data_IF_156859942138
#
_entry.id   IF_156859942138
#
_cell.length_a   1.000
_cell.length_b   1.000
_cell.length_c   1.000
_cell.angle_alpha   90.00
_cell.angle_beta   90.00
_cell.angle_gamma   90.00
#
_symmetry.space_group_name_H-M   'P 1'
#
loop_
_entity.id
_entity.type
_entity.pdbx_description
1 polymer ?
#
# COMPACT_ATOMS: atom_id res chain seq x y z
N UNK A 1 -15.07 27.39 -44.32
CA UNK A 1 -16.15 27.38 -43.76
C UNK A 1 -16.56 26.53 -42.66
N UNK A 2 -16.89 27.78 -41.67
CA UNK A 2 -17.68 26.91 -40.32
C UNK A 2 -18.65 26.49 -40.63
N UNK A 3 -18.62 25.24 -40.51
CA UNK A 3 -20.36 24.25 -40.26
C UNK A 3 -20.88 24.34 -39.17
N UNK A 4 -22.03 24.76 -39.14
CA UNK A 4 -22.90 24.40 -37.93
C UNK A 4 -23.92 23.20 -37.72
N UNK A 5 -24.14 22.71 -36.52
CA UNK A 5 -25.01 21.95 -35.93
C UNK A 5 -26.27 22.64 -35.35
N UNK A 6 -27.52 21.73 -35.52
CA UNK A 6 -28.71 22.71 -34.57
C UNK A 6 -28.56 21.63 -32.98
N UNK A 7 -29.27 22.28 -32.10
CA UNK A 7 -29.44 21.95 -30.88
C UNK A 7 -29.93 19.93 -30.96
N UNK A 8 -30.47 19.69 -31.99
CA UNK A 8 -30.80 19.04 -32.44
C UNK A 8 -29.73 17.33 -32.78
N UNK A 9 -28.76 17.82 -33.53
CA UNK A 9 -27.97 17.31 -33.80
C UNK A 9 -26.72 16.86 -32.68
N UNK A 10 -26.70 17.88 -31.53
CA UNK A 10 -25.54 18.23 -30.71
C UNK A 10 -26.42 17.64 -29.49
N UNK A 11 -27.63 17.33 -29.32
CA UNK A 11 -28.12 16.60 -28.58
C UNK A 11 -28.21 14.84 -28.81
N UNK A 12 -28.03 14.78 -30.12
CA UNK A 12 -28.20 13.25 -30.42
C UNK A 12 -26.46 12.97 -30.52
N UNK A 13 -25.55 13.75 -30.76
CA UNK A 13 -24.20 13.49 -30.66
C UNK A 13 -23.56 13.48 -29.05
N UNK A 14 -24.23 14.62 -28.40
CA UNK A 14 -23.80 14.12 -26.83
C UNK A 14 -24.44 13.61 -26.00
N UNK A 15 -25.60 12.92 -26.29
CA UNK A 15 -26.60 11.67 -25.75
C UNK A 15 -26.99 12.74 -24.65
N UNK A 16 -27.98 13.82 -24.94
CA UNK A 16 -27.96 14.73 -23.98
C UNK A 16 -29.49 14.93 -24.23
N UNK A 17 -30.69 15.91 -23.77
CA UNK A 17 -31.87 16.03 -24.62
C UNK A 17 -31.94 17.40 -24.78
N UNK A 18 -32.77 18.01 -26.41
CA UNK A 18 -32.41 19.04 -26.96
C UNK A 18 -32.96 20.19 -25.85
N UNK A 19 -33.69 20.10 -25.11
CA UNK A 19 -33.80 21.17 -23.94
C UNK A 19 -32.72 21.02 -23.15
N UNK A 20 -31.61 20.39 -22.80
CA UNK A 20 -30.39 20.59 -21.79
C UNK A 20 -29.70 21.33 -22.79
N UNK A 21 -29.06 20.98 -24.43
CA UNK A 21 -28.53 21.68 -25.11
C UNK A 21 -28.80 23.24 -24.99
N UNK A 22 -30.31 23.45 -25.52
CA UNK A 22 -30.55 24.96 -25.56
C UNK A 22 -30.25 25.57 -24.22
N UNK A 23 -30.21 25.14 -22.85
CA UNK A 23 -30.03 25.55 -21.51
C UNK A 23 -28.34 25.87 -22.15
N UNK A 24 -27.47 24.95 -22.10
CA UNK A 24 -26.22 25.34 -22.07
C UNK A 24 -25.86 26.58 -23.08
N UNK A 25 -26.13 26.15 -24.15
CA UNK A 25 -26.59 27.47 -25.36
C UNK A 25 -26.66 29.14 -24.67
N UNK A 26 -27.57 28.58 -23.69
CA UNK A 26 -28.33 30.18 -23.26
C UNK A 26 -27.34 30.68 -22.14
N UNK A 27 -26.68 29.67 -21.29
CA UNK A 27 -25.69 29.72 -20.63
C UNK A 27 -24.23 30.38 -21.01
N UNK A 28 -24.37 30.15 -22.37
CA UNK A 28 -23.02 30.13 -23.37
C UNK A 28 -21.91 29.51 -22.46
N UNK A 29 -22.57 28.07 -22.22
CA UNK A 29 -21.41 27.48 -22.37
C UNK A 29 -20.99 26.41 -22.81
N UNK A 30 -21.52 26.76 -24.15
CA UNK A 30 -20.78 26.16 -25.54
C UNK A 30 -19.94 27.09 -26.50
N UNK A 31 -18.79 26.66 -26.24
CA UNK A 31 -17.42 27.98 -27.02
C UNK A 31 -17.82 27.91 -28.38
N UNK A 32 -18.41 29.12 -29.56
CA UNK A 32 -18.37 29.25 -30.69
C UNK A 32 -19.86 29.61 -30.77
N UNK A 33 -21.03 29.25 -29.75
CA UNK A 33 -22.68 29.27 -30.03
C UNK A 33 -22.69 30.84 -30.15
N UNK A 34 -24.00 31.03 -31.59
CA UNK A 34 -24.80 31.87 -32.06
C UNK A 34 -26.17 31.48 -32.20
N UNK A 35 -26.42 32.86 -32.53
CA UNK A 35 -28.35 32.42 -32.64
C UNK A 35 -28.39 33.07 -34.10
N UNK A 36 -29.19 32.55 -34.86
CA UNK A 36 -29.84 32.73 -36.15
C UNK A 36 -31.48 33.11 -36.13
N UNK A 37 -31.88 34.33 -36.29
CA UNK A 37 -32.76 34.01 -35.53
C UNK A 37 -33.03 33.80 -34.63
N UNK A 38 -34.25 32.91 -34.20
CA UNK A 38 -34.87 32.31 -32.97
C UNK A 38 -33.86 30.80 -32.79
N UNK A 39 -32.96 30.44 -33.49
CA UNK A 39 -32.65 29.32 -33.16
C UNK A 39 -30.91 29.62 -32.66
N UNK A 40 -30.70 28.15 -32.19
CA UNK A 40 -29.41 27.96 -31.89
C UNK A 40 -28.25 27.23 -32.64
N UNK A 41 -27.30 27.78 -33.10
CA UNK A 41 -25.87 27.43 -33.82
C UNK A 41 -24.68 27.09 -33.21
N UNK A 42 -23.96 25.67 -33.31
CA UNK A 42 -23.48 25.23 -32.33
C UNK A 42 -22.37 25.02 -33.60
N UNK A 43 -21.40 25.17 -33.29
CA UNK A 43 -20.19 25.00 -34.19
C UNK A 43 -19.64 23.27 -34.44
N UNK A 44 -19.49 22.41 -35.38
CA UNK A 44 -20.05 21.02 -35.24
C UNK A 44 -18.43 20.88 -34.40
N UNK A 45 -17.68 21.48 -34.46
CA UNK A 45 -16.22 21.49 -33.64
C UNK A 45 -16.44 21.40 -31.77
N UNK A 46 -17.47 21.86 -32.22
CA UNK A 46 -18.09 22.21 -30.09
C UNK A 46 -17.80 20.88 -29.22
N UNK A 47 -17.37 20.60 -28.51
CA UNK A 47 -17.38 19.69 -27.55
C UNK A 47 -18.67 20.05 -26.35
N UNK A 48 -19.11 18.83 -25.72
CA UNK A 48 -20.08 18.61 -24.87
C UNK A 48 -19.71 19.13 -23.45
N UNK A 49 -20.11 20.72 -23.10
CA UNK A 49 -19.61 21.05 -22.18
C UNK A 49 -19.52 20.15 -20.31
N UNK A 50 -18.92 19.93 -20.38
CA UNK A 50 -18.75 19.37 -18.55
C UNK A 50 -20.14 19.89 -17.83
N UNK A 51 -20.66 18.83 -17.48
CA UNK A 51 -21.74 19.03 -16.34
C UNK A 51 -21.12 19.35 -14.90
N UNK A 52 -21.36 20.80 -14.75
CA UNK A 52 -21.00 21.32 -13.62
C UNK A 52 -22.05 21.04 -12.26
N UNK A 53 -23.16 19.83 -12.15
CA UNK A 53 -23.90 19.33 -11.79
C UNK A 53 -22.77 17.65 -11.00
N UNK A 54 -22.32 17.31 -11.77
CA UNK A 54 -22.03 16.23 -11.60
C UNK A 54 -20.50 17.05 -10.71
N UNK A 55 -19.96 18.34 -10.74
CA UNK A 55 -18.91 18.64 -9.83
C UNK A 55 -19.39 19.60 -8.40
N UNK A 56 -20.16 18.72 -7.61
CA UNK A 56 -20.42 18.50 -6.36
C UNK A 56 -19.01 19.18 -6.04
N UNK A 57 -18.79 19.66 -5.65
CA UNK A 57 -17.23 20.53 -5.09
C UNK A 57 -16.49 19.22 -4.46
N UNK A 58 -16.11 18.40 -5.06
CA UNK A 58 -14.93 17.69 -4.65
C UNK A 58 -13.85 18.15 -4.93
N UNK A 59 -13.39 18.69 -4.47
CA UNK A 59 -11.35 18.85 -4.29
C UNK A 59 -10.96 17.70 -5.37
N UNK A 60 -10.23 17.87 -6.44
CA UNK A 60 -9.23 16.84 -6.79
C UNK A 60 -9.05 15.98 -5.43
N UNK A 61 -9.38 14.61 -5.54
CA UNK A 61 -9.25 14.13 -4.36
C UNK A 61 -7.78 13.30 -4.75
N UNK A 62 -7.31 14.09 -4.56
CA UNK A 62 -5.39 13.57 -4.47
C UNK A 62 -5.22 11.95 -4.01
N UNK A 63 -5.41 10.92 -4.89
CA UNK A 63 -5.22 9.74 -4.05
C UNK A 63 -3.75 9.77 -3.36
N UNK A 64 -4.25 9.14 -1.74
CA UNK A 64 -3.50 9.05 -0.68
C UNK A 64 -2.08 8.45 -1.73
N UNK A 65 -0.99 8.18 -1.27
CA UNK A 65 -0.07 6.99 -1.26
C UNK A 65 -0.81 5.68 -0.68
N UNK A 66 -0.27 4.88 -1.39
CA UNK A 66 -0.89 3.08 -0.42
C UNK A 66 0.11 2.57 -0.85
N UNK A 67 -0.01 1.36 -0.46
CA UNK A 67 0.98 -0.12 -0.64
C UNK A 67 0.85 -0.32 -2.12
N UNK A 68 2.14 -0.27 -2.42
CA UNK A 68 2.23 -1.36 -3.90
C UNK A 68 2.05 -2.40 -3.97
N UNK A 69 1.68 -3.19 -3.09
CA UNK A 69 2.17 -4.86 -2.73
C UNK A 69 0.86 -5.22 -1.91
N UNK A 70 -0.02 -6.12 -2.38
CA UNK A 70 -0.54 -6.51 -1.04
C UNK A 70 0.57 -7.12 0.10
N UNK A 71 0.45 -7.12 1.54
CA UNK A 71 1.50 -7.59 1.97
C UNK A 71 0.65 -8.20 3.58
N UNK A 72 0.84 -9.14 3.81
CA UNK A 72 -0.04 -10.14 4.87
C UNK A 72 0.32 -9.30 6.48
N UNK A 73 -0.31 -9.19 7.07
CA UNK A 73 -0.39 -8.03 8.51
C UNK A 73 -0.73 -6.65 8.15
N UNK A 74 -1.01 -6.20 6.81
CA UNK A 74 -1.07 -4.75 6.37
C UNK A 74 -1.91 -3.61 7.10
N UNK A 75 -1.77 -2.85 7.55
CA UNK A 75 -2.11 -1.72 9.00
C UNK A 75 -3.28 -1.13 8.17
N UNK A 76 -4.10 -1.43 6.93
CA UNK A 76 -4.73 -0.01 6.38
C UNK A 76 -6.07 0.30 6.75
N UNK A 77 -6.60 -0.97 7.85
CA UNK A 77 -7.73 -0.37 8.87
C UNK A 77 -7.43 0.48 9.89
N UNK A 78 -6.34 0.17 10.29
CA UNK A 78 -5.65 0.51 11.58
C UNK A 78 -5.20 1.95 11.65
N UNK A 79 -4.93 2.22 10.34
CA UNK A 79 -4.22 3.61 10.24
C UNK A 79 -4.85 4.76 11.12
N UNK A 80 -5.96 4.83 11.35
CA UNK A 80 -6.81 6.10 11.90
C UNK A 80 -6.63 5.98 13.76
N UNK A 81 -6.65 4.09 13.86
CA UNK A 81 -6.16 3.80 15.60
C UNK A 81 -4.67 4.39 15.80
N UNK A 82 -4.15 3.94 14.62
CA UNK A 82 -2.32 4.10 15.05
C UNK A 82 -2.67 5.58 14.93
N UNK A 83 -2.03 6.91 14.22
CA UNK A 83 -2.47 7.83 14.12
C UNK A 83 -3.17 8.39 15.33
N UNK A 84 -4.11 8.24 16.01
CA UNK A 84 -4.74 8.79 17.04
C UNK A 84 -3.88 8.51 18.24
N UNK A 85 -3.27 7.70 18.16
CA UNK A 85 -2.18 7.28 18.91
C UNK A 85 -0.62 7.39 19.59
N UNK A 86 -0.88 8.45 18.05
CA UNK A 86 1.08 9.10 18.06
C UNK A 86 1.37 10.06 19.04
N UNK A 87 2.91 10.11 19.40
CA UNK A 87 3.14 10.89 20.62
C UNK A 87 3.26 12.41 20.13
N UNK A 88 2.70 13.23 21.45
CA UNK A 88 2.89 14.47 20.95
C UNK A 88 4.39 14.96 20.46
N UNK A 89 4.66 16.06 19.68
CA UNK A 89 5.63 16.28 19.60
C UNK A 89 6.10 16.06 17.97
N UNK A 90 5.20 14.90 17.43
CA UNK A 90 5.68 14.43 16.17
C UNK A 90 5.46 15.86 14.94
N UNK A 91 6.92 15.90 14.04
CA UNK A 91 7.21 16.99 13.67
C UNK A 91 7.84 18.08 14.19
N UNK A 92 7.78 18.02 15.46
CA UNK A 92 8.75 19.46 16.13
C UNK A 92 10.09 18.97 16.82
N UNK A 93 9.47 17.97 18.00
CA UNK A 93 10.11 17.43 19.34
C UNK A 93 10.59 16.10 18.46
N UNK A 94 9.88 15.58 17.78
CA UNK A 94 10.11 13.56 17.22
C UNK A 94 10.06 14.27 15.64
N UNK A 95 11.26 14.37 15.16
CA UNK A 95 11.52 14.64 13.99
C UNK A 95 12.13 13.62 13.06
N UNK A 96 12.66 12.40 14.00
CA UNK A 96 12.74 10.89 13.27
C UNK A 96 11.92 9.58 13.04
N UNK A 97 11.52 9.16 12.14
CA UNK A 97 10.70 8.37 11.83
C UNK A 97 11.62 6.99 11.37
N UNK A 98 11.38 5.40 12.17
CA UNK A 98 11.99 4.08 12.13
C UNK A 98 11.03 2.91 12.04
N UNK A 99 10.53 2.29 10.83
CA UNK A 99 10.16 0.92 10.47
C UNK A 99 10.89 0.21 10.56
N UNK A 100 11.45 -0.39 10.98
CA UNK A 100 12.10 -2.19 10.73
C UNK A 100 11.32 -2.85 10.96
N UNK A 101 10.05 -2.77 10.51
CA UNK A 101 9.25 -3.76 9.67
C UNK A 101 8.28 -3.65 9.16
N UNK A 102 9.13 -2.73 8.24
CA UNK A 102 8.10 -1.90 6.58
C UNK A 102 7.02 -2.82 6.39
N UNK A 103 7.39 -3.58 6.04
CA UNK A 103 6.34 -4.82 5.16
C UNK A 103 5.90 -3.72 3.87
N UNK A 104 4.55 -3.59 3.27
CA UNK A 104 4.05 -2.83 2.56
C UNK A 104 3.96 -1.29 2.47
N UNK A 105 4.42 -1.17 3.90
CA UNK A 105 4.82 0.43 4.06
C UNK A 105 3.25 0.91 4.29
N UNK A 106 1.88 0.46 4.67
CA UNK A 106 0.55 1.27 5.16
C UNK A 106 0.86 2.42 6.10
N UNK A 107 1.76 2.03 7.34
CA UNK A 107 1.86 3.28 8.17
C UNK A 107 2.94 4.25 7.79
N UNK A 108 4.35 3.95 7.13
CA UNK A 108 4.99 4.62 6.80
C UNK A 108 4.58 5.78 5.84
N UNK A 109 4.07 5.31 4.62
CA UNK A 109 3.05 6.43 3.37
C UNK A 109 1.89 7.02 4.04
N UNK A 110 1.03 6.61 5.27
CA UNK A 110 -0.16 7.35 5.99
C UNK A 110 0.66 8.41 6.52
N UNK A 111 1.43 8.05 7.24
CA UNK A 111 2.52 9.33 8.04
C UNK A 111 3.35 10.37 7.31
N UNK A 112 3.84 10.07 6.43
CA UNK A 112 4.44 10.28 5.18
C UNK A 112 3.60 12.05 4.35
N UNK A 113 1.94 11.29 4.09
CA UNK A 113 0.84 12.24 3.93
C UNK A 113 0.85 13.41 4.65
N UNK A 114 1.05 13.30 6.15
CA UNK A 114 0.63 13.90 7.39
C UNK A 114 1.80 14.90 7.78
N UNK A 115 2.78 14.16 7.80
CA UNK A 115 3.99 14.72 8.51
C UNK A 115 5.22 14.97 7.87
N UNK A 116 6.21 15.73 8.20
CA UNK A 116 7.62 15.56 7.50
C UNK A 116 8.61 15.53 8.88
N UNK A 117 9.48 14.58 8.50
CA UNK A 117 10.49 14.04 9.47
C UNK A 117 11.96 14.52 8.25
N UNK A 118 13.07 14.96 10.03
CA UNK A 118 13.92 14.86 8.84
C UNK A 118 15.24 13.84 8.22
N UNK A 119 14.60 12.74 9.18
CA UNK A 119 15.24 11.27 8.88
C UNK A 119 14.39 10.27 9.47
N UNK A 120 14.82 9.63 7.97
CA UNK A 120 13.67 8.52 7.81
C UNK A 120 14.59 7.26 7.49
N UNK A 121 14.21 6.02 8.71
CA UNK A 121 15.02 4.53 8.78
C UNK A 121 13.87 3.68 7.91
N UNK A 122 13.59 3.25 7.33
CA UNK A 122 12.47 1.82 7.16
C UNK A 122 13.79 0.37 6.95
N UNK A 123 13.73 -0.86 7.23
CA UNK A 123 13.86 -2.20 7.10
C UNK A 123 12.73 -3.32 7.09
N UNK A 124 13.44 -4.61 6.12
CA UNK A 124 13.14 -5.18 6.52
C UNK A 124 13.80 -6.79 5.98
N UNK A 125 13.63 -7.59 6.76
CA UNK A 125 14.59 -8.90 6.41
C UNK A 125 14.48 -9.51 4.82
N UNK A 126 13.30 -8.75 4.02
CA UNK A 126 13.00 -9.63 2.89
C UNK A 126 13.73 -8.81 1.96
N UNK A 127 14.93 -9.18 1.02
CA UNK A 127 15.82 -8.37 0.51
C UNK A 127 15.31 -7.79 -0.88
N UNK A 128 14.35 -9.34 -1.19
CA UNK A 128 13.45 -8.75 -2.84
C UNK A 128 12.61 -7.46 -2.29
N UNK A 129 12.22 -7.23 -1.40
CA UNK A 129 10.62 -6.35 -0.87
C UNK A 129 11.87 -5.23 -0.78
N UNK A 130 12.90 -4.98 -0.51
CA UNK A 130 13.66 -3.71 0.29
C UNK A 130 14.45 -3.06 -1.04
N UNK A 131 14.84 -4.66 -2.05
CA UNK A 131 14.96 -4.16 -3.28
C UNK A 131 13.95 -3.14 -4.22
N UNK A 132 12.67 -3.84 -4.12
CA UNK A 132 11.10 -2.90 -4.44
C UNK A 132 11.42 -1.66 -4.38
N UNK A 133 11.79 -0.99 -2.84
CA UNK A 133 11.28 0.04 -2.10
C UNK A 133 12.82 0.66 -2.60
N UNK A 134 13.46 0.30 -2.84
CA UNK A 134 15.04 0.91 -3.85
C UNK A 134 14.73 1.50 -4.99
N UNK A 135 14.31 0.06 -6.18
CA UNK A 135 14.01 0.72 -7.39
C UNK A 135 12.53 1.63 -6.98
N UNK A 136 12.11 1.27 -6.56
CA UNK A 136 10.23 2.81 -6.66
C UNK A 136 11.51 4.07 -6.42
N UNK A 137 12.43 4.21 -5.19
CA UNK A 137 13.06 5.25 -5.01
C UNK A 137 14.83 5.90 -6.18
N UNK A 138 15.23 4.76 -6.54
CA UNK A 138 15.98 5.18 -7.79
C UNK A 138 16.11 5.31 -8.67
N UNK A 139 14.90 4.70 -9.60
CA UNK A 139 14.70 3.42 -10.54
C UNK A 139 13.58 3.60 -11.01
N UNK A 140 12.94 4.84 -10.59
CA UNK A 140 11.26 4.74 -11.05
C UNK A 140 10.38 4.89 -11.94
N UNK A 141 11.38 5.15 -12.83
CA UNK A 141 10.85 5.28 -14.71
C UNK A 141 11.66 4.22 -15.14
N UNK A 142 12.39 3.12 -14.95
CA UNK A 142 12.77 2.18 -15.84
C UNK A 142 12.00 1.10 -15.49
N UNK A 143 11.59 1.20 -13.57
CA UNK A 143 10.39 0.42 -12.89
C UNK A 143 9.36 0.55 -13.56
N UNK A 144 8.85 1.61 -14.15
CA UNK A 144 6.78 1.89 -14.39
C UNK A 144 7.22 1.28 -16.06
N UNK A 145 8.06 1.48 -16.81
CA UNK A 145 8.40 0.80 -18.14
C UNK A 145 7.89 -0.55 -17.70
N UNK A 146 9.49 -1.48 -16.96
CA UNK A 146 9.47 -2.65 -16.95
C UNK A 146 7.70 -3.41 -16.55
N UNK A 147 6.91 -2.23 -15.71
CA UNK A 147 5.69 -3.15 -15.12
C UNK A 147 4.84 -3.15 -16.37
N UNK A 148 4.76 -1.48 -17.07
CA UNK A 148 4.03 -1.62 -18.18
C UNK A 148 4.20 -2.62 -19.57
N UNK A 149 5.46 -3.10 -19.52
CA UNK A 149 5.95 -4.44 -20.16
C UNK A 149 4.61 -5.45 -19.95
N UNK A 150 5.01 -5.65 -18.58
CA UNK A 150 4.44 -7.22 -17.88
C UNK A 150 2.92 -6.93 -18.05
N UNK A 151 2.34 -5.61 -18.25
CA UNK A 151 0.63 -5.49 -17.51
C UNK A 151 0.27 -5.51 -18.87
N UNK A 152 1.01 -5.14 -20.35
CA UNK A 152 0.29 -5.55 -21.62
C UNK A 152 0.04 -6.98 -22.24
N UNK A 153 1.82 -7.24 -22.25
CA UNK A 153 1.63 -9.19 -22.36
C UNK A 153 0.83 -9.69 -21.51
N UNK A 154 0.82 -9.99 -20.21
CA UNK A 154 -0.04 -10.44 -19.45
C UNK A 154 -1.51 -10.06 -19.81
N UNK A 155 -2.53 -8.66 -19.99
CA UNK A 155 -3.85 -8.79 -19.83
C UNK A 155 -4.01 -8.83 -21.50
N UNK A 156 -3.12 -9.20 -22.26
CA UNK A 156 -3.32 -9.60 -23.95
C UNK A 156 -3.61 -10.49 -24.18
N UNK A 157 -3.49 -11.94 -23.03
CA UNK A 157 -3.61 -13.64 -22.93
C UNK A 157 -4.49 -13.74 -23.08
N UNK A 158 -4.83 -15.10 -23.33
CA UNK A 158 -6.32 -15.78 -22.74
C UNK A 158 -5.65 -16.53 -21.80
N UNK A 159 -6.80 -16.99 -20.47
CA UNK A 159 -6.22 -17.35 -19.03
C UNK A 159 -5.21 -18.49 -19.31
N UNK A 160 -5.31 -19.47 -20.07
CA UNK A 160 -4.71 -20.69 -19.55
C UNK A 160 -3.10 -20.13 -20.47
N UNK A 161 -2.84 -19.07 -21.51
CA UNK A 161 -1.71 -18.58 -21.84
C UNK A 161 -1.24 -17.11 -20.53
N UNK A 162 -2.47 -16.94 -19.49
CA UNK A 162 -1.81 -16.54 -18.32
C UNK A 162 -0.97 -17.18 -17.48
N UNK A 163 -1.71 -18.54 -17.50
CA UNK A 163 -1.01 -19.34 -16.09
C UNK A 163 -0.14 -19.74 -16.72
N UNK A 164 0.20 -19.55 -17.85
CA UNK A 164 1.90 -19.91 -18.13
C UNK A 164 2.91 -19.48 -17.88
N UNK A 165 2.23 -17.78 -18.95
CA UNK A 165 3.32 -16.93 -18.45
C UNK A 165 3.58 -16.61 -16.84
N UNK A 166 2.57 -16.60 -15.52
CA UNK A 166 2.77 -16.45 -14.76
C UNK A 166 3.92 -16.95 -14.22
N UNK A 167 3.51 -18.65 -14.23
CA UNK A 167 4.83 -19.57 -13.83
C UNK A 167 5.71 -19.37 -14.87
N UNK A 168 6.58 -19.03 -15.91
CA UNK A 168 7.40 -18.68 -16.63
C UNK A 168 8.10 -17.81 -15.77
N UNK A 169 6.86 -16.14 -15.56
CA UNK A 169 7.87 -15.07 -14.49
C UNK A 169 7.97 -15.79 -13.30
N UNK A 170 7.57 -16.29 -12.85
CA UNK A 170 8.07 -17.15 -11.19
C UNK A 170 9.17 -18.02 -11.39
N UNK A 171 9.41 -18.96 -12.48
CA UNK A 171 10.62 -19.67 -12.29
C UNK A 171 12.13 -18.02 -13.38
N UNK A 172 11.79 -17.55 -13.80
CA UNK A 172 12.18 -16.00 -14.10
C UNK A 172 12.69 -15.42 -12.61
N UNK A 173 12.07 -14.94 -11.72
CA UNK A 173 12.20 -14.75 -10.42
C UNK A 173 12.71 -15.40 -9.55
N UNK A 174 12.83 -17.05 -9.52
CA UNK A 174 13.59 -17.85 -8.78
C UNK A 174 14.40 -18.02 -9.14
N UNK A 175 15.09 -17.51 -10.26
CA UNK A 175 16.47 -18.05 -11.08
C UNK A 175 17.37 -16.68 -11.14
N UNK A 176 17.06 -15.60 -11.51
CA UNK A 176 17.37 -14.38 -11.07
C UNK A 176 17.96 -14.23 -9.86
N UNK A 177 19.58 -13.38 -9.61
CA UNK A 177 20.29 -13.05 -8.58
C UNK A 177 19.98 -11.76 -8.33
N UNK A 178 19.96 -11.17 -7.58
CA UNK A 178 19.83 -9.60 -7.30
C UNK A 178 20.56 -8.99 -7.23
N UNK A 179 21.51 -8.51 -8.32
CA UNK A 179 22.53 -7.77 -8.09
C UNK A 179 22.18 -6.01 -8.70
N UNK A 180 23.18 -5.11 -9.57
CA UNK A 180 23.04 -3.71 -9.14
C UNK A 180 22.11 -4.10 -10.84
N UNK A 181 22.61 -4.80 -11.86
CA UNK A 181 22.06 -5.05 -13.48
C UNK A 181 20.65 -5.69 -13.37
N UNK A 182 20.45 -6.44 -12.67
CA UNK A 182 18.94 -6.95 -12.41
C UNK A 182 18.02 -6.54 -11.32
N UNK A 183 18.28 -5.36 -10.75
CA UNK A 183 16.90 -4.87 -9.30
C UNK A 183 15.92 -4.69 -10.02
N UNK A 184 15.98 -3.41 -11.01
CA UNK A 184 15.09 -3.22 -12.13
C UNK A 184 13.90 -4.46 -12.05
N UNK A 185 14.74 -5.40 -12.86
CA UNK A 185 14.02 -6.51 -13.45
C UNK A 185 13.35 -7.15 -12.24
N UNK A 186 14.65 -8.05 -11.21
CA UNK A 186 13.43 -8.48 -10.14
C UNK A 186 12.72 -7.72 -9.13
N UNK A 187 12.72 -6.62 -9.11
CA UNK A 187 11.67 -5.63 -8.62
C UNK A 187 10.18 -5.63 -9.58
N UNK A 188 10.14 -5.77 -11.00
CA UNK A 188 9.18 -5.65 -11.38
C UNK A 188 8.35 -7.16 -11.72
N UNK A 189 9.29 -8.03 -11.75
CA UNK A 189 9.06 -9.24 -11.17
C UNK A 189 8.39 -9.90 -9.99
N UNK A 190 8.70 -9.36 -8.68
CA UNK A 190 8.25 -9.21 -7.67
C UNK A 190 6.63 -8.82 -7.31
N UNK A 191 6.76 -7.41 -8.13
CA UNK A 191 4.84 -6.47 -8.08
C UNK A 191 4.27 -7.10 -8.99
N UNK A 192 4.79 -7.79 -10.57
CA UNK A 192 3.61 -8.58 -11.28
C UNK A 192 3.34 -9.69 -10.50
N UNK A 193 4.55 -10.26 -10.02
CA UNK A 193 3.88 -12.37 -9.27
C UNK A 193 2.93 -11.66 -8.07
N UNK A 194 3.17 -10.67 -7.26
CA UNK A 194 2.14 -10.51 -5.88
C UNK A 194 0.88 -10.07 -6.34
N UNK A 195 0.53 -9.24 -7.51
CA UNK A 195 -0.74 -8.60 -8.29
C UNK A 195 -1.25 -9.59 -9.07
N UNK A 196 -0.79 -11.23 -9.31
CA UNK A 196 -0.78 -12.16 -10.23
C UNK A 196 -1.41 -13.11 -9.38
N UNK A 197 -0.78 -13.35 -8.33
CA UNK A 197 -0.79 -14.93 -7.78
C UNK A 197 -1.97 -14.74 -6.61
N UNK A 198 -2.37 -16.37 -6.08
CA UNK A 198 -3.66 -16.31 -5.26
C UNK A 198 -3.39 -15.41 -3.93
N UNK A 199 -4.72 -14.41 -3.91
CA UNK A 199 -4.88 -13.77 -2.89
C UNK A 199 -3.24 -12.93 -2.61
N UNK A 200 -2.57 -12.62 -3.90
CA UNK A 200 -1.81 -11.70 -2.91
C UNK A 200 -0.62 -11.49 -2.05
N UNK A 201 0.07 -12.59 -1.90
CA UNK A 201 0.38 -13.45 -0.69
C UNK A 201 1.99 -13.65 -1.20
N UNK A 202 3.11 -12.87 -0.47
CA UNK A 202 4.38 -13.36 -0.47
C UNK A 202 4.65 -14.44 0.17
N UNK A 203 5.21 -15.84 -0.50
CA UNK A 203 5.66 -17.05 0.28
C UNK A 203 6.64 -17.78 -0.62
N UNK A 204 7.82 -17.96 0.23
CA UNK A 204 9.12 -18.89 0.08
C UNK A 204 8.69 -20.59 0.67
N UNK A 205 9.59 -21.32 -0.38
CA UNK A 205 9.40 -22.47 0.04
C UNK A 205 10.30 -22.97 1.05
N UNK A 206 11.25 -24.23 1.70
CA UNK A 206 12.49 -24.10 2.22
C UNK A 206 13.69 -24.48 1.51
N UNK A 207 13.68 -23.54 0.41
CA UNK A 207 14.77 -23.15 -0.44
C UNK A 207 15.07 -22.07 -0.95
N UNK A 208 13.97 -21.44 0.06
CA UNK A 208 14.03 -19.60 -0.46
C UNK A 208 13.49 -19.07 -1.63
N UNK A 209 12.61 -20.27 -2.50
CA UNK A 209 11.39 -19.91 -3.68
C UNK A 209 10.73 -19.78 -3.70
N UNK A 210 9.84 -18.79 -4.23
CA UNK A 210 8.68 -18.28 -4.21
C UNK A 210 7.66 -19.15 -4.84
N UNK A 211 7.06 -19.31 -4.23
CA UNK A 211 5.67 -20.60 -4.58
C UNK A 211 4.55 -20.34 -4.75
N UNK A 212 4.11 -19.28 -4.52
CA UNK A 212 2.28 -19.24 -4.66
C UNK A 212 2.13 -19.45 -5.57
N UNK A 213 0.72 -20.05 -6.09
CA UNK A 213 -0.20 -20.69 -7.37
C UNK A 213 -0.54 -18.77 -8.06
N UNK A 214 -1.15 -19.54 -9.09
CA UNK A 214 -1.63 -18.57 -10.22
C UNK A 214 -2.95 -17.97 -9.43
N UNK A 215 -3.10 -16.68 -9.58
CA UNK A 215 -4.21 -16.37 -9.06
C UNK A 215 -5.75 -16.17 -10.23
N UNK A 216 -5.42 -16.45 -11.13
CA UNK A 216 -6.56 -16.61 -12.23
C UNK A 216 -7.55 -15.30 -12.60
N UNK A 217 -6.56 -14.08 -12.03
CA UNK A 217 -7.25 -12.67 -12.46
C UNK A 217 -7.54 -12.54 -13.88
N UNK A 218 -8.57 -12.32 -15.13
CA UNK A 218 -8.59 -12.40 -16.06
C UNK A 218 -7.57 -10.85 -16.43
N UNK A 219 -7.94 -9.80 -16.15
CA UNK A 219 -7.25 -8.62 -15.82
C UNK A 219 -6.41 -7.93 -15.01
N UNK A 220 -5.46 -7.58 -14.65
CA UNK A 220 -5.08 -6.68 -13.40
C UNK A 220 -4.18 -5.59 -13.83
N UNK A 221 -4.69 -4.55 -12.84
CA UNK A 221 -3.22 -3.21 -12.72
C UNK A 221 -2.29 -3.50 -11.95
N UNK A 222 -1.20 -3.89 -12.70
CA UNK A 222 0.34 -3.93 -12.27
C UNK A 222 0.84 -2.85 -12.18
N UNK A 223 0.93 -2.03 -13.35
CA UNK A 223 1.30 -0.61 -13.03
C UNK A 223 0.64 0.69 -12.60
N UNK A 224 0.52 0.81 -11.49
CA UNK A 224 0.34 1.71 -10.77
C UNK A 224 1.16 3.17 -10.68
N UNK A 225 1.16 3.87 -12.20
CA UNK A 225 2.43 4.89 -12.38
C UNK A 225 2.11 5.83 -11.70
N UNK A 226 0.91 6.15 -11.34
CA UNK A 226 0.16 7.53 -10.60
C UNK A 226 1.02 7.01 -8.74
N UNK A 227 0.88 6.24 -8.34
CA UNK A 227 0.62 5.74 -6.94
C UNK A 227 2.30 5.35 -6.79
N UNK A 228 2.92 5.13 -7.33
CA UNK A 228 4.90 4.40 -7.94
C UNK A 228 5.49 5.96 -7.83
N UNK A 229 4.92 6.70 -8.67
CA UNK A 229 5.71 7.75 -8.86
C UNK A 229 5.91 8.90 -7.10
N UNK A 230 4.61 9.26 -6.70
CA UNK A 230 4.24 9.50 -5.91
C UNK A 230 5.13 8.94 -4.56
N UNK A 231 5.10 8.03 -4.40
CA UNK A 231 5.94 6.72 -3.04
C UNK A 231 7.27 7.15 -3.73
N UNK A 232 7.80 7.20 -5.24
CA UNK A 232 9.18 7.50 -5.24
C UNK A 232 9.59 8.96 -4.52
N UNK A 233 8.68 10.10 -5.05
CA UNK A 233 9.02 11.01 -4.24
C UNK A 233 9.35 11.14 -2.83
N UNK A 234 7.90 10.58 -2.15
CA UNK A 234 8.33 10.32 -0.60
C UNK A 234 9.58 9.68 -0.30
N UNK A 235 10.13 8.96 -0.77
CA UNK A 235 11.43 8.14 -0.28
C UNK A 235 12.83 8.41 -0.95
N UNK A 236 12.68 9.74 -0.99
CA UNK A 236 13.91 10.16 -1.52
C UNK A 236 15.21 10.22 -0.42
N UNK A 237 14.79 10.54 0.88
CA UNK A 237 15.92 11.46 1.70
C UNK A 237 15.23 9.79 3.12
N UNK A 238 14.62 8.67 2.36
CA UNK A 238 14.35 7.71 3.33
C UNK A 238 15.67 6.65 3.16
N UNK A 239 16.64 6.11 4.53
CA UNK A 239 17.10 5.61 4.31
C UNK A 239 16.50 3.66 4.46
N UNK A 240 16.97 2.84 3.41
CA UNK A 240 16.59 2.17 3.17
C UNK A 240 16.90 0.57 3.35
N UNK A 241 17.32 -0.37 3.71
CA UNK A 241 17.80 -1.16 4.33
C UNK A 241 17.16 -2.87 4.57
N UNK A 242 17.86 -3.49 3.91
CA UNK A 242 17.82 -5.00 4.06
C UNK A 242 18.65 -5.83 5.15
N UNK A 243 17.71 -5.72 6.37
CA UNK A 243 18.71 -5.98 7.51
C UNK A 243 17.40 -6.25 8.71
N UNK A 244 17.94 -7.34 9.93
CA UNK A 244 17.44 -7.35 11.32
C UNK A 244 16.85 -5.91 11.78
N UNK A 245 15.96 -5.98 12.42
CA UNK A 245 15.41 -5.15 13.01
C UNK A 245 16.34 -4.66 14.16
N UNK A 246 17.26 -5.11 14.61
CA UNK A 246 18.40 -4.77 15.81
C UNK A 246 19.06 -3.49 14.96
N UNK A 247 19.24 -3.61 13.78
CA UNK A 247 20.28 -2.28 13.18
C UNK A 247 19.61 -0.94 12.83
N UNK A 248 18.34 -0.99 14.07
CA UNK A 248 17.27 0.84 14.16
C UNK A 248 18.29 0.72 15.19
N UNK A 249 18.86 0.29 16.58
CA UNK A 249 19.51 1.08 17.46
C UNK A 249 20.06 1.89 17.08
N UNK A 250 21.17 2.17 16.04
CA UNK A 250 22.08 2.94 15.55
C UNK A 250 21.60 4.20 15.00
N UNK A 251 20.22 4.08 14.72
CA UNK A 251 19.33 5.48 14.38
C UNK A 251 18.51 6.56 15.21
N UNK A 252 17.78 5.31 16.02
CA UNK A 252 16.99 5.44 17.72
C UNK A 252 17.54 6.45 18.33
N UNK A 253 17.46 7.47 18.76
CA UNK A 253 17.29 8.35 19.99
C UNK A 253 16.14 9.03 20.44
N UNK A 254 16.42 10.33 21.09
CA UNK A 254 15.25 10.85 22.01
C UNK A 254 13.76 11.48 21.32
N UNK A 255 14.43 12.02 19.61
CA UNK A 255 13.82 12.75 18.48
C UNK A 255 13.14 11.84 17.89
N UNK A 256 13.16 10.29 17.46
CA UNK A 256 12.62 9.19 17.11
C UNK A 256 11.26 8.24 17.65
N UNK A 257 10.83 8.40 16.50
CA UNK A 257 9.24 7.63 16.97
C UNK A 257 9.81 6.00 16.30
N UNK A 258 9.52 5.24 16.60
CA UNK A 258 9.98 3.79 15.99
C UNK A 258 8.73 2.76 15.96
N UNK A 259 8.40 2.69 14.85
CA UNK A 259 7.12 1.49 15.02
C UNK A 259 7.50 0.24 14.62
N UNK A 260 7.03 -0.56 15.33
CA UNK A 260 7.33 -2.10 15.57
C UNK A 260 5.77 -2.78 14.39
N UNK A 261 6.15 -3.40 13.56
CA UNK A 261 4.77 -4.52 13.27
C UNK A 261 5.37 -5.74 12.46
N UNK A 262 6.14 -6.53 14.01
CA UNK A 262 6.49 -7.52 13.54
C UNK A 262 5.66 -8.83 13.48
N UNK A 263 6.09 -10.35 12.54
CA UNK A 263 4.92 -10.91 12.54
C UNK A 263 4.49 -11.97 13.48
N UNK A 264 3.06 -11.56 13.37
CA UNK A 264 2.24 -11.91 14.90
C UNK A 264 2.28 -12.99 15.41
N UNK A 265 2.49 -13.37 16.74
CA UNK A 265 2.08 -14.23 17.31
C UNK A 265 0.85 -15.21 17.19
N UNK A 266 1.29 -16.30 16.67
CA UNK A 266 -0.08 -17.49 15.95
C UNK A 266 -1.03 -17.77 17.05
N UNK A 267 -2.31 -17.30 16.89
CA UNK A 267 -3.60 -17.90 17.71
C UNK A 267 -4.09 -18.98 18.05
N UNK A 268 -3.23 -19.89 17.27
CA UNK A 268 -3.96 -21.14 17.11
C UNK A 268 -3.18 -22.09 16.62
N UNK A 269 -2.65 -23.23 17.29
CA UNK A 269 -1.19 -24.27 16.67
C UNK A 269 -1.61 -24.68 14.94
N UNK A 270 -3.11 -24.49 14.52
CA UNK A 270 -3.58 -24.66 13.13
C UNK A 270 -2.76 -23.57 12.05
N UNK A 271 -2.92 -22.23 13.19
CA UNK A 271 -2.34 -20.79 12.37
C UNK A 271 -0.85 -20.72 11.82
N UNK A 272 -0.07 -21.60 11.88
CA UNK A 272 1.27 -22.23 12.14
C UNK A 272 1.98 -22.13 10.19
N UNK A 273 0.20 -22.37 9.67
CA UNK A 273 0.45 -22.49 8.10
C UNK A 273 0.65 -21.75 7.48
N UNK A 274 1.11 -19.84 8.18
CA UNK A 274 1.02 -18.32 7.42
C UNK A 274 2.54 -18.00 7.77
N UNK A 275 3.38 -19.30 7.61
CA UNK A 275 5.04 -18.98 7.97
C UNK A 275 5.79 -18.55 6.42
N UNK A 276 5.55 -17.06 6.64
CA UNK A 276 5.56 -15.85 5.15
C UNK A 276 7.31 -15.74 5.24
N UNK A 277 8.31 -16.51 6.18
CA UNK A 277 10.07 -16.29 6.21
C UNK A 277 9.97 -18.01 6.51
N UNK A 278 12.20 -17.86 6.42
CA UNK A 278 12.41 -19.48 6.75
C UNK A 278 12.13 -19.64 7.79
N UNK A 279 12.17 -18.81 8.83
CA UNK A 279 11.95 -18.36 10.12
C UNK A 279 10.61 -18.08 10.85
N UNK A 280 9.92 -18.97 11.14
CA UNK A 280 8.51 -18.22 12.00
C UNK A 280 8.88 -17.69 13.12
N UNK A 281 8.37 -16.41 13.44
CA UNK A 281 8.74 -15.44 14.44
C UNK A 281 8.36 -16.11 16.05
N UNK A 282 9.08 -16.97 16.47
CA UNK A 282 8.33 -17.57 17.54
C UNK A 282 8.37 -16.54 18.83
N UNK A 283 7.73 -17.38 20.10
CA UNK A 283 7.85 -16.82 21.26
C UNK A 283 9.01 -16.09 21.89
N UNK A 284 10.44 -16.72 21.50
CA UNK A 284 11.32 -16.28 22.14
C UNK A 284 12.11 -15.24 21.21
N UNK A 285 11.54 -14.70 20.08
CA UNK A 285 11.89 -13.74 19.17
C UNK A 285 10.99 -12.58 19.87
N UNK A 286 9.39 -13.22 20.03
CA UNK A 286 8.67 -11.97 20.73
C UNK A 286 9.35 -11.33 22.19
N UNK A 287 9.98 -12.51 22.57
CA UNK A 287 10.73 -12.06 23.83
C UNK A 287 12.21 -10.97 23.78
N UNK A 288 12.75 -11.67 22.72
CA UNK A 288 13.89 -10.54 22.13
C UNK A 288 13.81 -9.65 21.85
N UNK A 289 12.39 -9.27 21.49
CA UNK A 289 11.86 -7.96 20.48
C UNK A 289 11.29 -7.24 21.34
N UNK A 290 10.59 -7.71 22.72
CA UNK A 290 10.19 -7.28 24.40
C UNK A 290 11.48 -6.37 24.73
N UNK A 291 12.81 -7.53 25.01
CA UNK A 291 14.02 -6.31 25.27
C UNK A 291 14.67 -5.70 24.80
N UNK A 292 14.44 -5.52 23.23
CA UNK A 292 15.44 -4.51 22.27
C UNK A 292 14.18 -3.24 22.27
N UNK A 293 13.12 -3.79 22.49
CA UNK A 293 11.93 -2.60 22.83
C UNK A 293 12.19 -1.94 24.31
N UNK A 294 12.62 -2.43 25.20
CA UNK A 294 12.99 -1.68 26.31
C UNK A 294 14.43 -0.98 26.37
N UNK A 295 15.34 -1.29 25.75
CA UNK A 295 16.61 -0.78 24.92
C UNK A 295 16.46 0.65 24.25
N UNK A 296 15.64 0.27 23.60
CA UNK A 296 15.24 2.04 22.91
C UNK A 296 14.63 2.90 23.57
N UNK A 297 13.57 2.46 24.08
CA UNK A 297 12.91 3.27 24.96
C UNK A 297 13.45 4.05 26.34
N UNK A 298 14.83 3.36 27.11
CA UNK A 298 15.47 3.28 27.80
C UNK A 298 16.51 4.44 26.87
N UNK A 299 16.68 4.57 25.54
CA UNK A 299 17.33 5.27 24.99
C UNK A 299 16.76 7.25 24.75
N UNK A 300 15.17 6.93 25.42
CA UNK A 300 14.82 7.97 25.18
C UNK A 300 13.92 8.22 23.89
N UNK A 301 13.63 6.68 22.86
CA UNK A 301 12.84 6.97 21.75
C UNK A 301 11.81 6.55 22.08
N UNK A 302 10.46 7.57 21.21
CA UNK A 302 8.89 7.03 21.44
C UNK A 302 8.56 5.55 20.88
N UNK A 303 8.65 4.56 21.08
CA UNK A 303 8.71 3.43 20.53
C UNK A 303 6.66 3.03 20.60
N UNK A 304 6.60 2.52 19.50
CA UNK A 304 5.07 1.67 19.53
C UNK A 304 4.90 0.57 18.95
N UNK A 305 4.16 -0.29 19.16
CA UNK A 305 4.65 -1.57 18.52
C UNK A 305 2.75 -2.68 18.52
N UNK A 306 2.56 -2.80 17.29
CA UNK A 306 1.55 -3.78 17.28
C UNK A 306 2.09 -5.37 16.79
N UNK A 307 0.57 -6.22 17.78
CA UNK A 307 0.35 -7.42 17.69
C UNK A 307 -0.77 -7.99 17.73
N UNK A 308 -1.06 -9.33 17.80
CA UNK A 308 -2.13 -10.13 18.15
C UNK A 308 -2.52 -10.28 19.44
N UNK A 309 -3.70 -9.83 19.99
CA UNK A 309 -4.14 -9.83 21.41
C UNK A 309 -4.28 -11.28 21.70
N UNK A 310 -3.80 -12.71 21.97
CA UNK A 310 -3.59 -14.08 22.65
C UNK A 310 -5.04 -14.08 23.51
N UNK A 311 -5.60 -12.90 24.09
CA UNK A 311 -6.98 -13.07 25.10
C UNK A 311 -8.02 -13.49 23.99
N UNK A 312 -7.90 -12.88 22.65
CA UNK A 312 -9.18 -13.60 21.75
C UNK A 312 -8.98 -14.88 21.80
N UNK A 313 -8.50 -16.01 21.93
CA UNK A 313 -8.69 -17.52 22.09
C UNK A 313 -8.00 -17.81 23.40
N UNK A 314 -7.84 -17.34 24.31
CA UNK A 314 -7.60 -17.65 25.30
C UNK A 314 -7.65 -16.64 26.54
N UNK A 315 -8.57 -15.94 27.25
CA UNK A 315 -8.50 -14.83 28.12
C UNK A 315 -7.39 -15.00 29.16
N UNK A 316 -6.89 -15.81 29.61
CA UNK A 316 -6.08 -16.18 30.80
C UNK A 316 -4.59 -16.13 29.87
N UNK A 317 -3.86 -15.94 28.22
CA UNK A 317 -2.98 -15.73 27.65
C UNK A 317 -2.63 -14.37 28.17
N UNK A 318 -1.51 -14.47 29.18
CA UNK A 318 -1.22 -12.70 29.57
C UNK A 318 0.46 -12.75 28.66
N UNK A 319 0.56 -13.54 27.67
CA UNK A 319 2.26 -13.41 27.28
C UNK A 319 2.71 -11.95 27.19
N UNK A 320 1.44 -11.64 26.11
CA UNK A 320 2.33 -9.86 25.82
C UNK A 320 2.28 -8.82 27.40
N UNK A 321 0.74 -8.82 28.21
CA UNK A 321 0.72 -8.26 29.64
C UNK A 321 1.80 -8.40 30.29
N UNK A 322 2.26 -9.35 30.48
CA UNK A 322 3.71 -9.43 31.47
C UNK A 322 5.11 -9.52 30.44
N UNK A 323 5.48 -9.45 29.42
CA UNK A 323 6.67 -8.93 28.79
C UNK A 323 6.28 -7.50 28.92
N UNK A 324 5.66 -6.48 28.58
CA UNK A 324 5.37 -5.26 28.40
C UNK A 324 4.69 -4.29 29.57
N UNK A 325 4.48 -5.11 30.78
CA UNK A 325 4.14 -4.64 32.33
C UNK A 325 4.35 -3.31 32.62
N UNK A 326 5.86 -2.55 32.24
CA UNK A 326 6.22 -1.36 32.42
C UNK A 326 5.28 -0.37 31.22
N UNK A 327 4.55 -0.87 30.29
CA UNK A 327 4.20 0.56 29.25
C UNK A 327 2.91 0.00 29.28
N UNK A 328 2.07 1.23 28.21
CA UNK A 328 0.60 0.65 27.86
C UNK A 328 0.48 0.34 27.10
N UNK A 329 -0.43 -0.74 27.01
CA UNK A 329 -1.08 -1.50 26.70
C UNK A 329 -2.53 -1.35 26.55
N UNK A 330 -2.62 -0.90 25.19
CA UNK A 330 -4.01 -0.80 24.66
C UNK A 330 -4.66 -1.94 23.52
N UNK A 331 -5.89 -2.09 23.81
CA UNK A 331 -6.53 -3.06 23.03
C UNK A 331 -7.43 -2.30 21.95
N UNK A 332 -7.03 -2.62 20.51
CA UNK A 332 -7.93 -1.89 19.40
C UNK A 332 -9.00 -2.57 18.94
N UNK A 333 -9.79 -2.17 18.39
CA UNK A 333 -11.07 -3.45 17.63
C UNK A 333 -10.43 -3.18 15.97
N UNK A 334 -10.04 -4.84 15.32
CA UNK A 334 -9.58 -4.95 13.89
C UNK A 334 -10.45 -5.66 13.77
N UNK A 335 -10.92 -5.43 11.93
CA UNK A 335 -11.78 -6.46 11.66
C UNK A 335 -10.99 -7.24 10.90
N UNK A 336 -11.37 -8.59 10.53
CA UNK A 336 -10.66 -10.00 9.92
C UNK A 336 -11.41 -9.72 8.31
N UNK A 337 -10.65 -9.53 7.63
CA UNK A 337 -11.45 -9.81 6.41
C UNK A 337 -11.15 -11.06 5.52
N UNK A 338 -10.13 -12.03 6.19
CA UNK A 338 -9.80 -13.02 5.30
C UNK A 338 -10.34 -14.16 6.64
N UNK A 339 -11.34 -15.05 6.19
CA UNK A 339 -11.58 -15.98 7.22
C UNK A 339 -12.44 -17.17 5.86
N UNK A 340 -12.01 -18.60 5.91
CA UNK A 340 -12.80 -19.49 4.91
C UNK A 340 -14.01 -19.30 5.44
N UNK A 341 -14.84 -19.52 6.87
CA UNK A 341 -15.89 -19.94 7.15
C UNK A 341 -16.68 -17.84 7.41
N UNK A 342 -17.64 -18.06 6.57
CA UNK A 342 -18.42 -16.62 6.59
C UNK A 342 -18.97 -16.42 8.28
N UNK A 343 -19.18 -17.50 8.71
CA UNK A 343 -19.15 -17.15 10.55
C UNK A 343 -18.05 -16.88 11.90
N UNK A 344 -17.05 -16.76 11.08
CA UNK A 344 -15.76 -16.25 12.02
C UNK A 344 -14.76 -14.85 11.63
N UNK A 345 -16.15 -14.05 10.97
CA UNK A 345 -15.90 -12.71 10.12
C UNK A 345 -16.43 -11.65 11.27
N UNK A 346 -15.87 -12.07 12.57
CA UNK A 346 -15.66 -10.99 13.89
C UNK A 346 -14.87 -10.03 13.92
N UNK A 347 -15.28 -9.13 15.02
CA UNK A 347 -14.06 -7.83 15.33
C UNK A 347 -13.16 -8.62 16.52
N UNK A 348 -11.87 -8.98 16.02
CA UNK A 348 -10.81 -9.14 16.49
C UNK A 348 -9.86 -7.97 17.52
N UNK A 349 -9.50 -8.04 18.34
CA UNK A 349 -8.28 -6.81 19.14
C UNK A 349 -7.42 -7.36 18.86
N UNK A 350 -6.33 -6.43 18.29
CA UNK A 350 -5.13 -6.31 18.12
C UNK A 350 -4.49 -5.53 19.66
N UNK A 351 -3.43 -5.88 19.38
CA UNK A 351 -2.45 -5.06 20.76
C UNK A 351 -1.86 -3.73 20.17
N UNK A 352 -1.73 -2.72 20.98
CA UNK A 352 -1.31 -1.58 21.02
C UNK A 352 -0.40 -1.11 21.87
N UNK A 353 0.80 -1.43 22.08
CA UNK A 353 1.55 -1.07 22.96
C UNK A 353 2.54 0.07 22.83
N UNK A 354 2.71 1.28 24.03
CA UNK A 354 3.49 2.48 23.81
C UNK A 354 4.57 2.77 24.93
N UNK A 355 5.42 3.06 24.89
CA UNK A 355 6.45 3.89 26.10
C UNK A 355 6.08 5.51 26.37
N UNK A 356 4.50 5.91 25.84
CA UNK A 356 4.16 7.42 25.87
C UNK A 356 2.52 7.73 25.87
#
# INVERSE_FOLDING_TARGET
MLQYMSCRDAAERWNISQRRVSVLCAENRIQGVAMLGNMWIIPITAEKPVDARKNNGTKPVVEKAHPFVKWAGGKTQLLDVLKCNLPSGIGTSITKYAEPFVGGGAFLFSLLEDYRFEEIYISDNNKELMNVYQMIRDNCVELLYALDILQNEYNGLSIELQERFYYEKREEFNTIELTEGTSVRKASLFIFLNKSCFNGLYRVNKKGKYNVPFGKHKSISICDGENLTKISAMLQNVEIKSCDYHDVVRFADSSTLVYFDPPYRPLNVTSGFTSYTENDFSDKDQIELAEFYKELSSKGAKVMLSNSDPKNTNENDNFFDDLYADFNISRVEASRMINSKGSSRGKIKELLIKNF
#
